data_IF_553404657690
#
_entry.id   IF_553404657690
#
_cell.length_a   1.000
_cell.length_b   1.000
_cell.length_c   1.000
_cell.angle_alpha   90.00
_cell.angle_beta   90.00
_cell.angle_gamma   90.00
#
_symmetry.space_group_name_H-M   'P 1'
#
loop_
_entity.id
_entity.type
_entity.pdbx_description
1 polymer ?
#
# COMPACT_ATOMS: atom_id res chain seq x y z
N UNK A 1 18.78 -15.38 9.54
CA UNK A 1 19.51 -14.96 8.66
C UNK A 1 19.48 -15.97 7.13
N UNK A 2 19.55 -17.38 6.91
CA UNK A 2 19.19 -18.48 5.60
C UNK A 2 17.89 -17.68 4.88
N UNK A 3 16.81 -17.14 5.38
CA UNK A 3 15.37 -16.38 4.65
C UNK A 3 15.57 -15.44 3.98
N UNK A 4 16.50 -14.60 4.74
CA UNK A 4 17.05 -12.86 4.84
C UNK A 4 17.61 -13.36 3.06
N UNK A 5 18.50 -13.88 3.14
CA UNK A 5 19.51 -13.95 1.87
C UNK A 5 18.86 -14.54 0.71
N UNK A 6 18.22 -15.88 0.71
CA UNK A 6 17.56 -16.19 0.15
C UNK A 6 15.84 -15.28 -0.50
N UNK A 7 15.42 -14.11 0.39
CA UNK A 7 14.79 -13.48 -0.23
C UNK A 7 15.44 -11.90 -0.91
N UNK A 8 16.47 -12.01 -0.75
CA UNK A 8 17.17 -10.70 -0.95
C UNK A 8 17.73 -11.24 -2.14
N UNK A 9 17.85 -12.70 -2.67
CA UNK A 9 18.82 -13.38 -3.92
C UNK A 9 17.78 -13.25 -4.66
N UNK A 10 16.45 -13.54 -4.59
CA UNK A 10 14.83 -13.89 -4.77
C UNK A 10 14.63 -12.54 -5.95
N UNK A 11 14.84 -11.59 -5.12
CA UNK A 11 14.44 -10.20 -5.06
C UNK A 11 15.58 -9.54 -6.49
N UNK A 12 16.86 -9.92 -6.19
CA UNK A 12 17.55 -9.27 -7.40
C UNK A 12 17.48 -10.27 -8.19
N UNK A 13 17.41 -11.23 -8.55
CA UNK A 13 17.00 -12.41 -9.75
C UNK A 13 15.76 -12.17 -10.59
N UNK A 14 14.26 -11.38 -9.87
CA UNK A 14 13.09 -11.37 -10.04
C UNK A 14 12.78 -10.31 -10.91
N UNK A 15 13.52 -9.01 -10.60
CA UNK A 15 13.68 -7.62 -11.37
C UNK A 15 15.12 -7.56 -12.15
N UNK A 16 16.08 -8.80 -12.34
CA UNK A 16 16.61 -8.79 -13.11
C UNK A 16 16.23 -8.75 -14.50
N UNK A 17 17.44 -9.50 -15.98
CA UNK A 17 16.72 -9.46 -17.14
C UNK A 17 16.29 -10.97 -17.64
N UNK A 18 16.81 -11.82 -16.56
CA UNK A 18 16.60 -13.07 -16.84
C UNK A 18 15.65 -13.95 -15.43
N UNK A 19 14.67 -15.03 -16.40
CA UNK A 19 14.22 -15.65 -15.08
C UNK A 19 14.95 -16.63 -14.59
N UNK A 20 14.58 -17.16 -13.09
CA UNK A 20 15.33 -18.38 -12.56
C UNK A 20 14.83 -19.36 -13.34
N UNK A 21 15.70 -19.84 -14.01
CA UNK A 21 15.97 -20.77 -15.24
C UNK A 21 15.14 -22.26 -14.41
N UNK A 22 15.16 -22.72 -13.41
CA UNK A 22 15.02 -23.99 -12.57
C UNK A 22 13.40 -23.70 -12.34
N UNK A 23 12.90 -22.79 -11.93
CA UNK A 23 11.75 -22.11 -11.84
C UNK A 23 10.91 -22.22 -12.93
N UNK A 24 11.23 -21.97 -13.54
CA UNK A 24 9.91 -21.88 -15.48
C UNK A 24 9.20 -23.23 -14.87
N UNK A 25 9.27 -24.22 -14.50
CA UNK A 25 8.19 -25.56 -14.79
C UNK A 25 6.99 -25.04 -13.82
N UNK A 26 7.92 -24.65 -12.20
CA UNK A 26 6.90 -24.06 -11.39
C UNK A 26 5.69 -23.03 -12.05
N UNK A 27 6.69 -21.94 -12.37
CA UNK A 27 5.58 -20.20 -12.94
C UNK A 27 5.02 -21.01 -14.73
N UNK A 28 5.56 -22.08 -14.99
CA UNK A 28 3.97 -22.45 -15.82
C UNK A 28 3.01 -23.27 -15.19
N UNK A 29 3.39 -24.34 -14.25
CA UNK A 29 2.11 -24.52 -13.23
C UNK A 29 1.33 -23.53 -12.62
N UNK A 30 2.16 -22.72 -11.59
CA UNK A 30 1.40 -21.61 -11.49
C UNK A 30 0.47 -20.58 -12.33
N UNK A 31 1.48 -20.64 -13.45
CA UNK A 31 0.06 -19.72 -14.50
C UNK A 31 -0.61 -20.40 -14.53
N UNK A 32 -1.10 -21.67 -15.45
CA UNK A 32 -2.01 -22.44 -15.31
C UNK A 32 -3.59 -22.87 -14.43
N UNK A 33 -2.55 -23.12 -13.01
CA UNK A 33 -3.58 -22.61 -12.02
C UNK A 33 -4.20 -21.38 -11.34
N UNK A 34 -3.70 -20.38 -11.77
CA UNK A 34 -4.29 -19.35 -12.00
C UNK A 34 -5.02 -18.41 -13.02
N UNK A 35 -5.07 -19.58 -14.08
CA UNK A 35 -5.43 -18.88 -15.32
C UNK A 35 -7.09 -19.98 -14.99
N UNK A 36 -6.89 -20.98 -14.83
CA UNK A 36 -8.29 -22.14 -14.33
C UNK A 36 -8.87 -21.35 -13.31
N UNK A 37 -8.11 -20.77 -11.94
CA UNK A 37 -9.18 -20.22 -11.16
C UNK A 37 -9.72 -18.88 -11.95
N UNK A 38 -8.83 -18.27 -12.36
CA UNK A 38 -10.01 -16.89 -13.13
C UNK A 38 -10.94 -17.19 -14.14
N UNK A 39 -10.72 -18.55 -14.64
CA UNK A 39 -11.81 -18.92 -15.61
C UNK A 39 -12.66 -19.09 -14.76
N UNK A 40 -12.90 -20.36 -13.83
CA UNK A 40 -13.66 -20.19 -13.07
C UNK A 40 -14.46 -19.39 -12.38
N UNK A 41 -14.18 -18.64 -11.97
CA UNK A 41 -14.57 -16.97 -11.51
C UNK A 41 -15.56 -16.40 -12.88
N UNK A 42 -14.48 -16.41 -13.64
CA UNK A 42 -15.03 -15.24 -14.95
C UNK A 42 -16.74 -16.44 -15.34
N UNK A 43 -16.48 -17.68 -15.85
CA UNK A 43 -17.95 -18.36 -15.80
C UNK A 43 -18.91 -18.67 -14.58
N UNK A 44 -18.32 -18.27 -13.81
CA UNK A 44 -19.67 -18.37 -12.95
C UNK A 44 -19.42 -19.23 -12.08
N UNK A 45 -18.41 -20.64 -12.03
CA UNK A 45 -18.72 -22.06 -11.41
C UNK A 45 -17.79 -21.72 -10.05
N UNK A 46 -17.07 -20.57 -9.90
CA UNK A 46 -16.81 -20.09 -8.61
C UNK A 46 -17.77 -18.93 -8.40
N UNK A 47 -18.25 -19.41 -6.92
CA UNK A 47 -19.30 -18.04 -6.32
C UNK A 47 -18.56 -16.78 -6.35
N UNK A 48 -19.17 -15.71 -6.80
CA UNK A 48 -18.93 -14.21 -6.82
C UNK A 48 -20.11 -13.47 -5.79
N UNK A 49 -19.32 -12.60 -4.46
CA UNK A 49 -20.06 -12.31 -3.79
C UNK A 49 -20.20 -10.48 -4.73
N UNK A 50 -21.49 -10.15 -4.79
CA UNK A 50 -21.62 -8.49 -5.16
C UNK A 50 -22.19 -8.62 -4.26
N UNK A 51 -21.93 -7.01 -3.95
CA UNK A 51 -22.36 -5.78 -2.31
C UNK A 51 -23.23 -5.08 -3.01
N UNK A 52 -23.83 -4.09 -2.55
CA UNK A 52 -24.80 -3.17 -2.70
C UNK A 52 -24.29 -1.75 -2.79
N UNK A 53 -23.06 -1.82 -2.44
CA UNK A 53 -22.38 -1.03 -2.58
C UNK A 53 -20.89 -0.91 -3.73
N UNK A 54 -20.50 0.26 -4.23
CA UNK A 54 -19.21 -0.31 -5.01
C UNK A 54 -18.41 -0.62 -4.79
N UNK A 55 -17.84 -1.22 -5.05
CA UNK A 55 -15.76 -1.76 -4.70
C UNK A 55 -14.68 -1.12 -5.54
N UNK A 56 -14.04 -0.41 -4.96
CA UNK A 56 -12.79 0.06 -5.61
C UNK A 56 -11.71 -0.68 -5.35
N UNK A 57 -11.08 -1.56 -5.82
CA UNK A 57 -9.88 -2.25 -5.97
C UNK A 57 -8.46 -1.91 -6.44
N UNK A 58 -7.80 -1.73 -5.31
CA UNK A 58 -6.21 -1.07 -5.50
C UNK A 58 -5.30 -2.24 -5.47
N UNK A 59 -4.52 -2.63 -6.35
CA UNK A 59 -3.68 -3.54 -5.86
C UNK A 59 -2.40 -3.40 -7.06
N UNK A 60 -1.72 -4.85 -6.72
CA UNK A 60 -0.57 -5.02 -7.89
C UNK A 60 -0.49 -6.13 -8.67
N UNK A 61 0.18 -6.38 -9.35
CA UNK A 61 0.48 -7.51 -10.12
C UNK A 61 1.92 -8.41 -10.03
N UNK A 62 2.81 -7.27 -9.01
CA UNK A 62 4.30 -7.91 -8.73
C UNK A 62 4.46 -8.54 -7.24
N UNK A 63 5.09 -8.66 -6.88
CA UNK A 63 5.45 -9.11 -5.53
C UNK A 63 6.38 -7.82 -4.94
N UNK A 64 6.20 -7.70 -3.91
CA UNK A 64 7.01 -6.43 -3.23
C UNK A 64 5.70 -5.26 -3.03
N UNK A 65 6.88 -4.28 -2.28
CA UNK A 65 6.11 -2.77 -1.69
C UNK A 65 6.07 -2.02 -2.58
N UNK A 66 5.04 -1.45 -3.02
CA UNK A 66 4.73 -0.56 -4.79
C UNK A 66 3.93 0.70 -4.42
N UNK A 67 4.04 0.78 -2.81
CA UNK A 67 3.35 2.03 -2.45
C UNK A 67 1.53 2.04 -2.33
N UNK A 68 0.93 0.86 -2.00
CA UNK A 68 -0.39 0.72 -2.40
C UNK A 68 -1.25 1.84 -1.49
N UNK A 69 -0.62 1.64 -0.33
CA UNK A 69 -1.15 2.07 1.53
C UNK A 69 -1.13 3.65 1.02
N UNK A 70 -0.08 4.68 0.68
CA UNK A 70 -0.36 6.01 0.32
C UNK A 70 -1.75 6.15 -0.32
N UNK A 71 -1.89 5.65 -1.70
CA UNK A 71 -2.32 5.44 -2.47
C UNK A 71 -3.87 5.26 -2.09
N UNK A 72 -4.29 4.11 -1.34
CA UNK A 72 -5.61 4.41 -0.50
C UNK A 72 -6.17 5.01 0.34
N UNK A 73 -4.97 6.08 1.20
CA UNK A 73 -5.22 6.67 1.69
C UNK A 73 -5.67 8.19 1.17
N UNK A 74 -5.05 8.48 -0.10
CA UNK A 74 -5.12 9.58 -1.23
C UNK A 74 -6.47 9.52 -1.38
N UNK A 75 -7.15 8.15 -1.94
CA UNK A 75 -8.20 8.15 -2.64
C UNK A 75 -9.15 8.32 -1.63
N UNK A 76 -9.16 7.65 -0.17
CA UNK A 76 -10.43 7.67 0.74
C UNK A 76 -10.21 8.67 1.37
N UNK A 77 -9.33 10.17 1.47
CA UNK A 77 -9.72 10.94 1.83
C UNK A 77 -9.85 11.98 0.75
N UNK A 78 -9.68 11.75 -1.02
CA UNK A 78 -10.31 12.58 -1.89
C UNK A 78 -11.89 12.14 -2.17
N UNK A 79 -12.53 11.05 -1.62
CA UNK A 79 -13.47 10.53 -1.39
C UNK A 79 -14.35 11.14 -0.51
N UNK A 80 -13.60 11.14 0.46
CA UNK A 80 -14.48 12.00 1.85
C UNK A 80 -14.73 13.23 1.81
N UNK A 81 -13.58 13.84 1.26
CA UNK A 81 -13.62 15.71 0.92
C UNK A 81 -14.77 15.62 -0.45
N UNK A 82 -15.45 14.78 -1.44
CA UNK A 82 -16.01 14.74 -2.00
C UNK A 82 -18.05 14.47 -1.66
N UNK A 83 -18.19 14.54 -0.35
CA UNK A 83 -19.52 13.71 0.29
C UNK A 83 -19.69 12.41 0.43
N UNK A 84 -18.84 11.70 -0.06
CA UNK A 84 -19.11 10.01 0.00
C UNK A 84 -18.35 9.62 1.70
N UNK A 85 -19.12 8.10 1.66
CA UNK A 85 -18.63 7.69 3.25
C UNK A 85 -17.56 6.35 2.75
N UNK A 86 -16.52 6.54 2.64
CA UNK A 86 -15.35 5.42 2.15
C UNK A 86 -15.64 4.39 3.26
N UNK A 87 -15.48 3.06 3.24
CA UNK A 87 -15.02 2.05 4.10
C UNK A 87 -13.81 1.14 3.36
N UNK A 88 -12.73 0.96 4.29
CA UNK A 88 -11.65 0.29 3.56
C UNK A 88 -11.20 -1.58 4.48
N UNK A 89 -11.43 -2.61 3.20
CA UNK A 89 -11.20 -3.21 3.66
C UNK A 89 -10.08 -3.99 3.54
N UNK A 90 -8.81 -4.37 4.15
CA UNK A 90 -7.33 -4.62 4.13
C UNK A 90 -7.01 -6.34 4.50
N UNK A 91 -6.01 -7.22 3.95
CA UNK A 91 -5.62 -8.42 4.24
C UNK A 91 -5.35 -8.38 5.86
N UNK A 92 -4.92 -7.51 6.56
CA UNK A 92 -4.51 -7.77 8.24
C UNK A 92 -3.00 -8.06 7.63
N UNK A 93 -2.82 -8.31 6.36
CA UNK A 93 -0.99 -8.43 6.87
C UNK A 93 0.19 -8.31 7.93
N UNK A 94 0.59 -9.44 8.24
CA UNK A 94 1.19 -9.18 9.20
C UNK A 94 0.42 -9.85 11.10
N UNK A 95 -0.70 -9.45 10.74
CA UNK A 95 -1.52 -9.63 12.16
C UNK A 95 -1.72 -10.99 12.35
N UNK A 96 -2.30 -11.02 14.05
CA UNK A 96 -2.06 -12.63 14.75
C UNK A 96 -3.14 -12.58 15.18
N UNK A 97 -4.29 -11.66 14.96
CA UNK A 97 -5.96 -12.45 15.38
C UNK A 97 -6.01 -13.55 15.13
N UNK A 98 -6.66 -13.89 16.02
CA UNK A 98 -7.44 -15.23 15.70
C UNK A 98 -9.00 -15.33 15.33
N UNK A 99 -9.17 -14.48 15.50
CA UNK A 99 -10.83 -13.71 14.97
C UNK A 99 -11.15 -13.06 13.69
N UNK A 100 -11.33 -13.73 12.73
CA UNK A 100 -11.57 -11.95 11.31
C UNK A 100 -13.02 -12.54 11.27
N UNK A 101 -13.32 -11.55 10.41
CA UNK A 101 -12.85 -10.51 9.81
C UNK A 101 -12.75 -9.48 11.34
N UNK A 102 -12.15 -8.59 11.36
CA UNK A 102 -11.42 -7.59 12.61
C UNK A 102 -11.52 -5.94 12.01
N UNK A 103 -12.62 -5.66 13.15
CA UNK A 103 -12.78 -3.82 12.56
C UNK A 103 -11.66 -3.18 13.48
N UNK A 104 -10.87 -2.39 12.97
CA UNK A 104 -9.23 -1.91 13.05
C UNK A 104 -10.08 -0.50 13.55
N UNK A 105 -9.45 0.24 14.50
CA UNK A 105 -9.80 1.32 14.93
C UNK A 105 -8.21 2.02 15.14
N UNK A 106 -8.08 3.27 14.76
CA UNK A 106 -6.71 3.97 14.86
C UNK A 106 -6.17 3.69 16.68
N UNK A 107 -6.54 3.10 17.52
CA UNK A 107 -6.13 2.36 18.31
C UNK A 107 -5.49 1.18 18.63
N UNK A 108 -6.07 -0.02 17.82
CA UNK A 108 -5.93 -1.34 17.41
C UNK A 108 -4.33 -1.81 17.83
N UNK A 109 -4.72 -2.85 18.10
CA UNK A 109 -3.00 -3.41 18.22
C UNK A 109 -2.31 -3.83 16.81
N UNK A 110 -1.32 -3.25 16.17
CA UNK A 110 -0.59 -3.30 15.13
C UNK A 110 0.06 -5.18 14.98
N UNK A 111 0.17 -5.91 16.26
CA UNK A 111 0.31 -7.14 16.63
C UNK A 111 -0.84 -8.01 16.21
N UNK A 112 -2.10 -7.52 16.49
CA UNK A 112 -3.19 -8.19 16.08
C UNK A 112 -3.92 -8.05 14.73
N UNK A 113 -3.94 -6.34 14.34
CA UNK A 113 -4.80 -6.06 13.16
C UNK A 113 -3.53 -6.29 11.58
N UNK A 114 -2.20 -5.93 12.13
CA UNK A 114 -1.72 -5.58 11.05
C UNK A 114 -1.17 -4.15 11.26
N UNK A 115 -0.03 -3.85 10.97
CA UNK A 115 0.48 -2.25 10.96
C UNK A 115 0.23 -1.90 9.82
N UNK A 116 0.04 -2.33 8.46
CA UNK A 116 -1.04 -1.29 7.58
C UNK A 116 -2.44 -1.19 7.33
N UNK A 117 -3.21 -1.66 8.04
CA UNK A 117 -4.50 -1.74 8.28
C UNK A 117 -4.45 -0.62 9.77
N UNK A 118 -3.66 -0.71 10.32
CA UNK A 118 -3.76 0.57 11.67
C UNK A 118 -2.96 1.68 10.75
N UNK A 119 -2.32 2.14 10.47
CA UNK A 119 -2.16 2.86 9.60
C UNK A 119 -3.44 3.72 8.50
N UNK A 120 -3.81 2.58 8.29
CA UNK A 120 -4.90 3.28 6.99
C UNK A 120 -5.92 3.88 8.50
N UNK A 121 -6.76 3.04 9.68
CA UNK A 121 -7.43 3.66 10.13
C UNK A 121 -6.79 5.03 10.86
N UNK A 122 -6.01 5.52 11.24
CA UNK A 122 -5.35 6.34 11.51
C UNK A 122 -5.30 7.37 10.54
N UNK A 123 -4.73 7.44 9.56
CA UNK A 123 -4.60 8.26 8.34
C UNK A 123 -6.07 8.48 7.87
N UNK A 124 -6.70 7.62 7.98
CA UNK A 124 -8.15 8.18 6.68
C UNK A 124 -9.29 8.54 7.84
N UNK A 125 -9.36 7.72 8.82
CA UNK A 125 -10.61 7.73 10.12
C UNK A 125 -11.58 7.47 9.08
N UNK A 126 -11.68 6.63 8.87
CA UNK A 126 -13.06 5.71 8.02
C UNK A 126 -13.12 4.46 8.92
N UNK A 127 -13.77 3.93 8.29
CA UNK A 127 -14.06 2.39 8.98
C UNK A 127 -13.46 1.68 8.30
N UNK A 128 -12.59 0.83 8.81
CA UNK A 128 -11.34 -0.13 8.16
C UNK A 128 -11.55 -1.52 8.68
N UNK A 129 -12.08 -3.01 8.14
CA UNK A 129 -12.14 -3.93 8.11
C UNK A 129 -11.16 -4.80 7.66
N UNK A 130 -10.14 -5.51 8.63
CA UNK A 130 -9.06 -6.09 8.48
C UNK A 130 -9.44 -8.00 8.45
N UNK A 131 -9.41 -8.41 7.52
CA UNK A 131 -9.37 -9.64 7.12
C UNK A 131 -8.86 -10.25 5.67
N UNK A 132 -8.31 -11.95 5.86
CA UNK A 132 -8.45 -12.69 4.75
C UNK A 132 -9.45 -12.96 3.65
N UNK A 133 -10.84 -12.72 4.27
CA UNK A 133 -11.41 -13.19 3.41
C UNK A 133 -12.51 -11.99 3.22
N UNK A 134 -11.63 -11.08 1.90
CA UNK A 134 -12.60 -9.87 1.51
C UNK A 134 -13.84 -9.76 1.09
N UNK A 135 -14.77 -10.91 0.84
CA UNK A 135 -16.15 -10.35 0.86
C UNK A 135 -16.78 -10.60 1.81
N UNK A 136 -16.45 -11.38 3.01
CA UNK A 136 -16.83 -11.68 4.40
C UNK A 136 -16.40 -10.19 5.17
N UNK A 137 -15.50 -9.49 5.39
CA UNK A 137 -14.64 -8.36 5.82
C UNK A 137 -15.78 -7.15 5.47
N UNK A 138 -16.03 -7.15 3.88
CA UNK A 138 -16.81 -6.11 3.13
C UNK A 138 -18.46 -6.14 4.28
N UNK A 139 -18.96 -7.35 3.60
CA UNK A 139 -20.05 -7.72 4.34
C UNK A 139 -20.22 -7.16 5.78
N UNK A 140 -19.31 -7.92 6.54
CA UNK A 140 -19.58 -7.21 7.85
C UNK A 140 -18.98 -5.86 8.27
N UNK A 141 -18.45 -4.66 7.06
CA UNK A 141 -17.92 -3.42 7.60
C UNK A 141 -19.69 -2.82 7.31
N UNK A 142 -20.26 -3.32 6.19
CA UNK A 142 -21.56 -2.69 5.77
C UNK A 142 -22.17 -2.61 6.88
N UNK A 143 -22.43 -4.27 7.70
CA UNK A 143 -23.58 -3.95 9.12
C UNK A 143 -23.12 -3.62 10.24
N UNK A 144 -22.15 -2.93 10.12
CA UNK A 144 -21.48 -2.35 10.99
C UNK A 144 -21.29 -0.85 10.92
N UNK A 145 -21.42 -0.40 9.49
CA UNK A 145 -21.22 0.97 9.59
C UNK A 145 -22.08 1.52 8.07
N UNK A 146 -22.37 2.71 7.75
CA UNK A 146 -22.92 3.64 6.64
C UNK A 146 -22.11 3.80 6.03
N UNK A 147 -21.66 3.34 4.97
CA UNK A 147 -20.73 2.91 4.15
C UNK A 147 -21.54 3.34 2.91
N UNK A 148 -20.98 3.57 1.65
CA UNK A 148 -21.67 3.98 0.38
C UNK A 148 -20.49 3.54 -0.59
N UNK A 149 -19.41 3.66 -0.40
CA UNK A 149 -18.31 2.90 -1.38
C UNK A 149 -17.31 2.24 -0.33
N UNK A 150 -16.94 1.07 -0.82
CA UNK A 150 -15.57 0.39 -0.12
C UNK A 150 -14.11 0.71 -1.20
N UNK A 151 -13.05 0.68 -0.67
CA UNK A 151 -12.15 0.80 -1.00
C UNK A 151 -11.20 -0.54 -0.84
N UNK A 152 -10.76 -1.42 -1.78
CA UNK A 152 -10.04 -2.79 -1.19
C UNK A 152 -8.26 -2.40 -1.30
N UNK A 153 -7.87 -2.36 -0.28
CA UNK A 153 -6.22 -2.46 -0.32
C UNK A 153 -5.66 -4.22 -0.46
N UNK A 154 -5.08 -4.31 -1.48
CA UNK A 154 -4.50 -5.49 -2.29
C UNK A 154 -5.49 -6.71 -2.46
N UNK A 155 -6.51 -5.88 -3.28
CA UNK A 155 -7.59 -6.94 -3.48
C UNK A 155 -7.64 -7.41 -5.01
N UNK A 156 -6.51 -7.28 -5.29
CA UNK A 156 -6.35 -7.86 -7.22
C UNK A 156 -6.80 -8.96 -6.98
N UNK A 157 -6.14 -10.07 -6.36
CA UNK A 157 -6.07 -11.61 -6.76
C UNK A 157 -7.43 -11.79 -5.41
N UNK A 158 -8.30 -11.11 -5.07
CA UNK A 158 -9.70 -11.68 -4.65
C UNK A 158 -10.66 -12.00 -5.54
N UNK A 159 -10.48 -12.92 -6.55
CA UNK A 159 -11.68 -12.72 -7.32
C UNK A 159 -13.24 -13.27 -6.89
N UNK A 160 -13.29 -13.42 -5.79
CA UNK A 160 -14.43 -13.99 -4.98
C UNK A 160 -15.22 -12.21 -4.51
N UNK A 161 -14.05 -11.31 -4.74
CA UNK A 161 -15.58 -10.05 -4.35
C UNK A 161 -15.60 -9.74 -5.40
N UNK A 162 -17.08 -8.96 -5.98
CA UNK A 162 -17.08 -8.42 -7.04
C UNK A 162 -16.44 -7.44 -7.02
N UNK A 163 -16.03 -6.66 -8.25
CA UNK A 163 -15.35 -5.06 -8.10
C UNK A 163 -16.10 -4.03 -9.26
N UNK A 164 -15.77 -2.96 -8.76
CA UNK A 164 -16.98 -1.63 -10.13
C UNK A 164 -15.27 -1.00 -10.84
N UNK A 165 -14.45 -0.84 -9.87
CA UNK A 165 -13.23 -0.67 -10.67
C UNK A 165 -11.92 -1.30 -9.94
N UNK A 166 -10.52 -1.09 -10.82
CA UNK A 166 -9.60 -1.37 -10.70
C UNK A 166 -8.43 -0.98 -10.60
N UNK A 167 -7.28 -0.54 -9.64
CA UNK A 167 -6.48 0.38 -10.06
C UNK A 167 -4.91 -0.33 -9.57
N UNK A 168 -3.95 -0.65 -10.77
CA UNK A 168 -2.93 -0.97 -10.87
C UNK A 168 -1.94 -0.41 -10.37
N UNK A 169 -1.40 -0.37 -9.11
CA UNK A 169 -0.07 0.56 -8.98
C UNK A 169 1.01 -0.27 -9.37
N UNK A 170 2.12 0.16 -10.33
CA UNK A 170 3.75 -0.57 -10.59
C UNK A 170 4.47 0.32 -9.76
N UNK A 171 5.61 -0.73 -9.28
CA UNK A 171 6.85 0.80 -8.70
C UNK A 171 7.26 0.67 -10.33
N UNK A 172 7.53 1.76 -10.63
CA UNK A 172 8.37 2.38 -11.77
C UNK A 172 9.84 2.41 -12.33
N UNK A 173 10.52 1.62 -10.79
CA UNK A 173 11.92 1.45 -10.98
C UNK A 173 11.75 -0.70 -11.21
N UNK A 174 11.10 -1.26 -10.81
CA UNK A 174 11.21 -2.38 -11.22
C UNK A 174 10.03 -2.53 -12.81
N UNK A 175 9.16 -2.15 -12.86
CA UNK A 175 7.97 -2.31 -13.44
C UNK A 175 7.50 -3.54 -13.25
N UNK A 176 7.70 -4.57 -14.25
CA UNK A 176 7.41 -5.72 -14.67
C UNK A 176 8.43 -7.06 -14.21
N UNK A 177 9.67 -6.50 -13.90
CA UNK A 177 10.86 -7.02 -13.46
C UNK A 177 10.71 -7.71 -14.59
N UNK A 178 11.80 -9.36 -14.39
CA UNK A 178 11.89 -10.13 -16.06
C UNK A 178 10.53 -10.42 -16.73
N UNK A 179 9.67 -10.08 -16.49
CA UNK A 179 8.63 -10.80 -17.14
C UNK A 179 7.50 -11.93 -16.94
N UNK A 180 8.60 -12.70 -15.72
CA UNK A 180 8.02 -13.66 -15.74
C UNK A 180 6.95 -14.54 -14.39
N UNK A 181 6.20 -15.47 -14.54
CA UNK A 181 5.39 -15.82 -13.24
C UNK A 181 5.92 -15.67 -12.26
N UNK A 182 5.16 -15.95 -10.78
CA UNK A 182 6.51 -16.43 -9.39
C UNK A 182 6.06 -18.17 -10.11
N UNK A 183 7.27 -18.69 -9.02
CA UNK A 183 8.56 -18.39 -8.78
C UNK A 183 9.32 -17.82 -9.85
N UNK A 184 9.55 -18.01 -10.73
CA UNK A 184 10.48 -17.70 -12.06
C UNK A 184 10.86 -16.36 -11.94
N UNK A 185 9.82 -15.29 -11.97
CA UNK A 185 9.77 -14.06 -11.90
C UNK A 185 8.91 -13.43 -10.60
N UNK A 186 8.75 -12.19 -11.02
CA UNK A 186 7.51 -11.63 -9.94
C UNK A 186 6.28 -11.46 -10.16
N UNK A 187 5.44 -11.85 -11.07
CA UNK A 187 4.66 -11.53 -11.84
C UNK A 187 3.45 -12.87 -10.76
N UNK A 188 2.41 -12.38 -9.83
CA UNK A 188 1.28 -12.69 -9.32
C UNK A 188 0.76 -12.89 -10.27
N UNK A 189 -0.04 -12.35 -11.53
CA UNK A 189 -0.96 -12.21 -12.57
C UNK A 189 -0.11 -11.87 -13.86
N UNK A 190 -0.62 -12.25 -15.28
CA UNK A 190 -0.18 -11.85 -16.33
C UNK A 190 -0.27 -10.36 -16.62
N UNK A 191 1.12 -10.30 -17.39
CA UNK A 191 0.94 -8.61 -17.54
C UNK A 191 -0.51 -7.79 -18.40
N UNK A 192 -1.53 -8.94 -18.96
CA UNK A 192 -2.00 -8.47 -19.71
C UNK A 192 -3.22 -8.62 -18.97
N UNK A 193 -3.03 -8.23 -17.48
CA UNK A 193 -4.04 -7.77 -16.48
C UNK A 193 -4.04 -6.29 -16.42
N UNK A 194 -3.09 -5.52 -16.92
CA UNK A 194 -2.97 -3.91 -17.48
C UNK A 194 -4.16 -3.37 -17.98
N UNK A 195 -4.12 -4.49 -19.33
CA UNK A 195 -5.35 -3.53 -20.04
C UNK A 195 -6.43 -3.90 -19.50
N UNK A 196 -7.35 -4.17 -18.24
CA UNK A 196 -8.02 -4.92 -17.66
C UNK A 196 -8.88 -3.64 -16.82
N UNK A 197 -7.51 -2.92 -16.33
CA UNK A 197 -7.85 -2.49 -15.40
C UNK A 197 -8.07 -1.31 -16.00
N UNK A 198 -9.05 -0.30 -14.97
CA UNK A 198 -9.59 1.62 -15.46
C UNK A 198 -8.44 2.13 -15.20
N UNK A 199 -7.40 1.97 -14.31
CA UNK A 199 -6.04 2.69 -14.19
C UNK A 199 -4.98 1.60 -13.83
N UNK A 200 -3.99 2.13 -15.02
CA UNK A 200 -2.69 2.03 -14.30
C UNK A 200 -1.94 3.19 -13.93
N UNK A 201 -1.57 3.33 -12.20
CA UNK A 201 -0.63 4.06 -11.86
C UNK A 201 0.99 3.80 -11.70
N UNK A 202 1.60 4.50 -11.96
CA UNK A 202 3.11 4.46 -11.81
C UNK A 202 4.06 4.90 -10.94
N UNK A 203 4.29 4.43 -9.80
CA UNK A 203 4.99 5.05 -8.89
C UNK A 203 6.36 5.38 -9.18
N UNK A 204 6.54 6.64 -9.63
CA UNK A 204 7.81 7.15 -9.80
C UNK A 204 8.46 8.15 -9.24
N UNK A 205 10.06 7.42 -8.99
CA UNK A 205 10.98 8.26 -8.41
C UNK A 205 11.68 9.75 -8.92
N UNK A 206 11.87 10.82 -8.39
CA UNK A 206 12.19 12.00 -8.78
C UNK A 206 13.56 12.07 -9.32
N UNK A 207 14.25 11.11 -9.94
CA UNK A 207 14.88 10.71 -10.82
C UNK A 207 14.86 10.09 -12.25
N UNK A 208 13.82 9.52 -12.22
CA UNK A 208 13.23 8.73 -13.66
C UNK A 208 12.55 9.28 -14.47
N UNK A 209 13.54 8.90 -15.60
CA UNK A 209 12.68 9.84 -16.88
C UNK A 209 12.60 7.96 -17.93
N UNK A 210 11.64 7.38 -16.87
CA UNK A 210 11.48 5.81 -17.87
C UNK A 210 10.30 6.22 -18.22
N UNK A 211 10.19 5.72 -19.52
CA UNK A 211 9.07 6.02 -20.82
C UNK A 211 7.56 5.27 -19.72
N UNK A 212 6.42 5.44 -19.32
CA UNK A 212 5.43 4.54 -18.88
C UNK A 212 4.94 4.18 -19.87
N UNK A 213 4.32 2.85 -19.04
CA UNK A 213 3.42 1.91 -20.24
C UNK A 213 2.00 2.94 -20.92
N UNK A 214 2.11 2.67 -22.24
CA UNK A 214 1.11 3.32 -22.86
C UNK A 214 -0.34 3.72 -21.59
N UNK A 215 -0.41 4.73 -21.45
CA UNK A 215 -2.21 5.45 -20.71
C UNK A 215 -1.74 4.87 -19.21
N UNK A 216 -0.54 4.91 -18.57
CA UNK A 216 -0.36 4.54 -17.46
C UNK A 216 -0.24 6.15 -16.88
N UNK A 217 -0.42 6.51 -15.48
CA UNK A 217 -0.40 7.92 -15.22
C UNK A 217 0.76 7.77 -13.98
N UNK A 218 1.17 9.18 -13.75
CA UNK A 218 2.59 9.26 -12.82
C UNK A 218 2.03 9.53 -11.74
N UNK A 219 2.24 8.57 -10.44
CA UNK A 219 2.37 9.17 -8.96
C UNK A 219 3.87 9.44 -8.54
N UNK A 220 4.10 10.23 -7.49
CA UNK A 220 5.22 10.55 -6.62
C UNK A 220 4.46 10.17 -5.30
N UNK A 221 5.43 9.69 -4.48
CA UNK A 221 5.37 9.99 -3.07
C UNK A 221 6.25 11.02 -2.40
N UNK A 222 5.53 11.97 -2.16
CA UNK A 222 6.14 12.99 -1.48
C UNK A 222 6.21 13.14 0.28
N UNK A 223 7.15 13.52 0.91
CA UNK A 223 7.34 13.44 1.99
C UNK A 223 8.03 15.02 2.81
N UNK A 224 7.05 15.64 3.19
CA UNK A 224 7.21 17.21 3.47
C UNK A 224 7.55 17.01 4.33
N UNK A 225 7.15 16.70 5.57
CA UNK A 225 6.84 16.59 7.53
C UNK A 225 7.65 15.56 7.97
N UNK A 226 8.45 15.98 9.15
CA UNK A 226 8.29 15.04 10.17
C UNK A 226 7.56 15.16 11.28
N UNK A 227 6.90 14.23 11.69
CA UNK A 227 5.81 14.47 12.88
C UNK A 227 6.37 13.86 14.32
N UNK A 228 7.00 14.48 15.36
CA UNK A 228 7.19 14.15 16.66
C UNK A 228 6.17 12.90 17.42
N UNK A 229 6.86 11.64 17.66
CA UNK A 229 5.65 10.70 18.30
C UNK A 229 5.51 11.03 19.20
N UNK A 230 6.46 11.74 20.46
CA UNK A 230 5.53 11.89 21.35
C UNK A 230 4.56 13.21 21.54
N UNK A 231 4.73 14.78 21.06
CA UNK A 231 4.07 15.24 21.26
C UNK A 231 3.23 15.76 19.76
N UNK A 232 3.30 14.77 18.87
CA UNK A 232 2.45 15.16 17.52
C UNK A 232 3.00 16.49 17.35
N UNK A 233 4.27 17.69 17.24
CA UNK A 233 4.29 18.36 17.20
C UNK A 233 4.67 18.48 15.64
N UNK A 234 4.64 19.27 14.26
CA UNK A 234 4.64 18.72 13.10
C UNK A 234 5.87 19.73 12.76
N UNK A 235 7.06 19.42 11.60
CA UNK A 235 8.22 20.37 11.53
C UNK A 235 8.38 19.73 9.66
N UNK A 236 8.56 20.93 8.98
CA UNK A 236 9.22 20.90 7.14
C UNK A 236 10.27 19.63 7.37
N UNK A 237 10.68 19.15 6.69
CA UNK A 237 11.88 18.09 6.39
C UNK A 237 13.09 19.08 6.18
N UNK A 238 12.98 20.31 5.52
CA UNK A 238 13.71 20.80 5.47
C UNK A 238 14.82 21.56 6.54
N UNK A 239 14.22 21.68 7.62
CA UNK A 239 14.28 22.36 8.80
C UNK A 239 15.16 21.26 9.36
N UNK A 240 15.65 19.98 8.99
CA UNK A 240 16.53 18.95 9.41
C UNK A 240 17.52 19.45 8.06
N UNK A 241 17.85 20.55 7.35
CA UNK A 241 18.64 20.31 6.52
C UNK A 241 20.43 20.85 7.33
N UNK A 242 21.10 19.94 6.53
CA UNK A 242 22.86 20.09 7.03
C UNK A 242 23.00 19.31 8.54
N UNK A 243 21.62 18.64 9.14
CA UNK A 243 22.25 17.79 10.58
C UNK A 243 22.04 16.44 10.33
N UNK A 244 23.09 16.03 11.02
CA UNK A 244 23.07 15.14 11.54
C UNK A 244 21.59 14.26 11.81
N UNK A 245 21.38 13.22 11.20
CA UNK A 245 20.05 12.46 11.95
C UNK A 245 19.97 10.82 11.48
N UNK A 246 19.23 9.75 12.63
CA UNK A 246 19.07 8.60 12.50
C UNK A 246 18.17 8.24 11.62
N UNK A 247 18.08 7.40 10.64
CA UNK A 247 17.40 7.35 9.93
C UNK A 247 16.59 5.37 10.02
N UNK A 248 15.74 5.24 10.51
CA UNK A 248 15.23 3.57 10.91
C UNK A 248 14.06 3.24 9.80
N UNK A 249 14.56 2.82 9.21
CA UNK A 249 12.96 2.18 7.71
C UNK A 249 12.88 0.10 8.44
N UNK A 250 11.69 -0.11 8.44
CA UNK A 250 11.26 -1.52 8.47
C UNK A 250 10.43 -1.75 7.55
N UNK A 251 10.61 -1.27 6.06
CA UNK A 251 9.81 -1.36 4.83
C UNK A 251 10.92 -2.33 3.68
N UNK A 252 10.13 -2.34 3.21
CA UNK A 252 10.82 -3.42 1.56
C UNK A 252 11.85 -2.57 1.12
N UNK A 253 11.79 -1.27 0.77
CA UNK A 253 12.90 -0.66 0.85
C UNK A 253 13.47 0.87 1.46
N UNK A 254 13.93 0.48 2.27
CA UNK A 254 14.85 1.08 3.19
C UNK A 254 15.31 2.01 2.79
N UNK A 255 16.26 1.46 1.21
CA UNK A 255 17.37 2.95 0.82
C UNK A 255 16.85 3.70 0.47
N UNK A 256 15.66 4.11 -0.29
CA UNK A 256 14.80 4.95 -1.16
C UNK A 256 14.11 5.72 -0.07
N UNK A 257 14.12 5.28 1.51
CA UNK A 257 13.64 6.27 2.39
C UNK A 257 14.71 7.00 2.98
N UNK A 258 15.95 6.44 2.98
CA UNK A 258 17.36 7.24 3.16
C UNK A 258 17.36 8.12 2.02
N UNK A 259 17.40 7.67 0.70
CA UNK A 259 18.00 8.96 0.02
C UNK A 259 17.49 9.96 -0.25
N UNK A 260 15.31 9.66 0.01
CA UNK A 260 14.63 10.49 -0.11
C UNK A 260 15.13 11.71 0.95
N UNK A 261 15.30 11.32 2.24
CA UNK A 261 15.81 12.45 3.33
C UNK A 261 16.81 12.97 2.77
N UNK A 262 17.96 12.42 1.96
CA UNK A 262 19.07 13.38 1.43
C UNK A 262 19.11 14.00 0.48
N UNK A 263 17.77 13.62 0.04
CA UNK A 263 17.62 15.03 -0.79
C UNK A 263 17.00 16.40 -0.44
N UNK A 264 16.84 16.27 0.65
CA UNK A 264 16.20 17.70 1.68
C UNK A 264 17.28 18.26 2.21
N UNK A 265 18.67 17.41 2.52
CA UNK A 265 20.32 18.18 2.83
C UNK A 265 20.01 17.46 4.02
N UNK A 266 19.36 16.48 4.32
CA UNK A 266 19.98 15.71 5.91
C UNK A 266 21.01 15.01 5.68
N UNK A 267 22.22 14.52 6.67
CA UNK A 267 23.05 13.85 6.90
C UNK A 267 22.62 12.17 7.32
N UNK A 268 22.06 11.38 6.40
CA UNK A 268 21.39 10.47 7.51
C UNK A 268 22.37 9.26 7.51
N UNK A 269 22.25 8.94 8.99
CA UNK A 269 23.06 7.51 9.10
C UNK A 269 21.74 6.50 9.55
N UNK A 270 21.71 6.05 8.28
CA UNK A 270 20.20 5.13 7.69
C UNK A 270 20.50 2.75 8.52
N UNK A 271 19.41 2.72 9.71
CA UNK A 271 19.53 1.60 10.05
C UNK A 271 18.54 0.86 9.14
N UNK A 272 18.85 0.43 8.41
CA UNK A 272 17.79 -0.77 7.57
C UNK A 272 17.11 -1.95 8.35
N UNK A 273 16.16 -2.18 8.62
CA UNK A 273 14.94 -3.19 9.64
C UNK A 273 14.62 -4.26 8.48
N UNK A 274 14.04 -5.13 8.79
CA UNK A 274 13.25 -6.17 7.34
C UNK A 274 12.14 -5.84 8.01
N UNK A 275 11.17 -5.63 6.58
CA UNK A 275 10.30 -5.29 6.52
C UNK A 275 9.25 -6.28 7.09
N UNK A 276 8.09 -5.07 7.70
CA UNK A 276 7.02 -5.82 9.13
C UNK A 276 8.49 -6.19 10.31
N UNK A 277 9.27 -5.86 10.38
CA UNK A 277 10.10 -6.11 11.72
C UNK A 277 9.39 -5.62 13.00
N UNK A 278 9.15 -6.28 13.92
CA UNK A 278 9.22 -5.90 15.58
C UNK A 278 10.66 -5.18 15.78
N UNK A 279 9.80 -3.61 16.18
CA UNK A 279 11.00 -2.40 16.85
C UNK A 279 10.84 -3.08 18.11
N UNK A 280 12.46 -3.25 18.59
CA UNK A 280 12.93 -3.09 20.06
C UNK A 280 13.27 -1.62 20.39
N UNK A 281 13.21 -1.13 21.76
CA UNK A 281 13.91 0.42 22.29
C UNK A 281 15.40 0.22 21.55
N UNK A 282 16.23 -1.26 21.61
CA UNK A 282 17.40 -1.04 21.12
C UNK A 282 17.60 -0.66 19.68
N UNK A 283 16.81 -0.95 19.01
CA UNK A 283 16.78 -0.36 17.55
C UNK A 283 16.21 1.52 17.23
N UNK A 284 15.60 1.67 18.27
CA UNK A 284 15.57 3.10 18.06
C UNK A 284 16.86 4.19 19.41
N UNK A 285 17.48 3.42 19.76
CA UNK A 285 18.47 4.10 20.62
C UNK A 285 19.78 4.51 19.84
N UNK A 286 19.90 5.27 20.62
CA UNK A 286 21.67 5.76 19.33
C UNK A 286 22.72 6.44 20.96
N UNK A 287 23.57 6.46 20.58
CA UNK A 287 24.51 6.49 21.36
C UNK A 287 24.87 8.41 21.61
N UNK A 288 24.23 9.00 20.70
CA UNK A 288 24.17 10.52 20.54
C UNK A 288 22.66 10.99 20.36
N UNK A 289 22.56 12.71 20.83
CA UNK A 289 21.55 12.95 20.91
C UNK A 289 20.68 13.52 19.56
N UNK A 290 21.32 13.39 18.30
CA UNK A 290 20.86 13.33 16.81
C UNK A 290 19.21 12.73 16.58
N UNK A 291 18.31 13.50 15.90
CA UNK A 291 16.60 13.35 15.54
C UNK A 291 16.93 11.95 15.13
N UNK A 292 16.06 10.82 15.45
CA UNK A 292 15.91 9.78 14.72
C UNK A 292 14.49 9.72 13.59
N UNK A 293 14.52 9.87 12.59
CA UNK A 293 13.34 9.77 11.58
C UNK A 293 13.27 8.38 11.38
N UNK A 294 12.04 7.94 11.48
CA UNK A 294 11.14 6.79 10.76
C UNK A 294 10.53 6.68 9.65
N UNK A 295 9.70 5.76 9.53
CA UNK A 295 8.42 5.17 8.53
C UNK A 295 7.01 5.67 9.31
N UNK A 296 6.38 6.34 8.83
CA UNK A 296 5.38 6.26 9.34
C UNK A 296 4.60 4.82 9.60
N UNK A 297 4.92 3.70 8.97
CA UNK A 297 4.45 2.21 9.36
C UNK A 297 5.42 1.69 10.37
N UNK A 298 6.62 1.80 10.55
CA UNK A 298 7.79 2.03 11.78
C UNK A 298 7.02 2.35 12.99
N UNK A 299 6.79 3.45 12.81
CA UNK A 299 6.27 4.37 13.90
C UNK A 299 4.92 4.20 14.94
N UNK A 300 4.23 3.38 14.03
CA UNK A 300 2.77 2.55 14.12
C UNK A 300 3.19 1.51 15.61
N UNK A 301 4.51 1.25 15.08
CA UNK A 301 4.55 0.18 16.48
C UNK A 301 5.39 0.30 17.54
N UNK A 302 5.61 1.74 17.66
CA UNK A 302 6.24 2.85 18.44
C UNK A 302 5.66 3.54 19.41
N UNK A 303 4.49 3.54 19.05
CA UNK A 303 3.76 4.65 19.36
C UNK A 303 3.22 4.47 21.26
N UNK A 304 3.04 3.69 21.95
CA UNK A 304 3.36 3.44 23.16
C UNK A 304 4.87 3.66 23.91
N UNK A 305 5.73 4.01 23.02
CA UNK A 305 7.08 4.78 23.90
C UNK A 305 7.51 6.15 23.99
N UNK A 306 8.13 6.46 24.78
CA UNK A 306 8.14 7.98 24.70
C UNK A 306 9.36 8.60 24.12
N UNK A 307 9.48 8.72 23.49
CA UNK A 307 10.72 8.71 22.21
C UNK A 307 10.91 10.02 22.02
N UNK A 308 11.19 11.48 22.66
CA UNK A 308 11.11 12.60 22.45
C UNK A 308 11.88 13.33 21.21
N UNK A 309 12.81 12.23 20.61
CA UNK A 309 13.22 13.13 19.86
C UNK A 309 13.24 11.96 18.09
N UNK A 310 12.05 11.22 18.43
CA UNK A 310 11.58 10.53 17.28
C UNK A 310 10.34 11.26 16.64
N UNK A 311 10.62 11.08 15.21
CA UNK A 311 10.05 11.81 14.65
C UNK A 311 9.69 10.76 13.22
N UNK A 312 8.31 10.80 12.96
CA UNK A 312 7.62 9.68 11.32
C UNK A 312 8.18 10.55 10.61
N UNK A 313 7.75 9.96 9.25
CA UNK A 313 8.03 10.64 7.97
C UNK A 313 6.69 10.26 7.34
N UNK A 314 5.50 10.91 7.26
CA UNK A 314 4.31 10.20 6.65
C UNK A 314 4.47 10.36 5.11
N UNK A 315 4.18 9.47 4.06
CA UNK A 315 4.01 9.94 2.78
C UNK A 315 2.65 10.53 2.70
N UNK A 316 2.99 11.09 1.36
CA UNK A 316 1.53 11.70 0.69
C UNK A 316 1.83 11.51 -0.87
N UNK A 317 0.94 11.67 -1.24
CA UNK A 317 0.87 10.99 -2.79
C UNK A 317 0.42 11.95 -3.79
N UNK A 318 1.19 12.58 -4.81
CA UNK A 318 1.14 13.51 -5.61
C UNK A 318 1.34 12.84 -6.64
N UNK A 319 0.20 13.43 -8.09
CA UNK A 319 0.21 13.10 -9.04
C UNK A 319 0.81 14.37 -9.97
N UNK A 320 0.97 14.09 -11.51
CA UNK A 320 1.83 15.25 -12.11
C UNK A 320 0.42 15.97 -12.96
N UNK A 321 0.12 17.06 -13.21
CA UNK A 321 -0.78 17.60 -13.55
C UNK A 321 -2.33 17.69 -13.33
N UNK A 322 -3.21 17.50 -13.89
CA UNK A 322 -4.80 17.02 -14.24
C UNK A 322 -5.12 15.63 -13.84
N UNK A 323 -3.74 14.65 -13.64
CA UNK A 323 -4.05 13.04 -13.71
C UNK A 323 -4.88 12.81 -12.06
N UNK A 324 -4.72 13.56 -11.09
CA UNK A 324 -5.89 13.40 -9.96
C UNK A 324 -7.12 14.11 -10.15
N UNK A 325 -7.10 14.70 -10.59
CA UNK A 325 -8.71 15.15 -11.34
C UNK A 325 -9.75 14.17 -12.25
N UNK A 326 -8.31 13.90 -12.93
CA UNK A 326 -8.86 12.84 -13.86
C UNK A 326 -9.40 11.70 -13.37
N UNK A 327 -8.74 11.31 -12.44
CA UNK A 327 -8.85 9.80 -11.75
C UNK A 327 -10.53 10.32 -10.75
N UNK A 328 -10.27 10.99 -10.15
CA UNK A 328 -11.27 11.58 -9.43
C UNK A 328 -12.58 11.71 -10.21
N UNK A 329 -12.71 12.20 -10.84
CA UNK A 329 -13.96 12.38 -11.94
C UNK A 329 -14.60 11.06 -12.88
N UNK A 330 -13.08 10.41 -13.28
CA UNK A 330 -13.83 9.24 -13.78
C UNK A 330 -14.66 8.38 -12.56
N UNK A 331 -13.95 8.09 -11.56
CA UNK A 331 -14.18 7.46 -10.18
C UNK A 331 -15.83 7.74 -9.92
N UNK A 332 -16.00 9.16 -9.48
CA UNK A 332 -17.70 9.86 -9.64
C UNK A 332 -18.49 9.98 -10.30
N UNK A 333 -17.96 9.57 -12.13
CA UNK A 333 -18.74 8.76 -13.10
C UNK A 333 -19.29 7.85 -12.56
N UNK A 334 -18.56 6.77 -12.09
CA UNK A 334 -18.94 5.31 -11.96
C UNK A 334 -20.17 5.40 -10.79
N UNK A 335 -19.33 5.57 -9.16
CA UNK A 335 -20.39 5.71 -8.35
C UNK A 335 -21.55 6.57 -8.89
N UNK A 336 -22.12 7.43 -9.76
CA UNK A 336 -22.95 8.03 -10.41
C UNK A 336 -24.00 6.92 -10.87
N UNK A 337 -22.87 6.21 -11.72
CA UNK A 337 -24.20 5.26 -12.39
C UNK A 337 -24.05 3.89 -11.50
N UNK A 338 -23.86 4.10 -10.75
CA UNK A 338 -24.21 2.78 -9.75
C UNK A 338 -25.73 3.53 -8.42
N UNK A 339 -25.78 4.52 -9.16
CA UNK A 339 -27.00 5.43 -7.75
C UNK A 339 -26.29 5.69 -6.57
N UNK A 340 -25.16 5.86 -6.68
CA UNK A 340 -24.16 6.29 -5.36
C UNK A 340 -23.97 7.53 -5.42
N UNK A 341 -24.62 8.77 -4.40
CA UNK A 341 -24.56 10.08 -4.70
C UNK A 341 -23.57 10.83 -3.15
N UNK A 342 -23.41 11.62 -3.26
CA UNK A 342 -22.59 12.40 -1.72
C UNK A 342 -23.53 12.67 -0.85
N UNK A 343 -23.03 11.96 0.33
CA UNK A 343 -24.13 12.57 1.56
C UNK A 343 -23.94 14.06 1.52
N UNK A 344 -24.62 14.91 1.34
CA UNK A 344 -24.95 16.38 1.48
C UNK A 344 -24.86 16.38 2.76
N UNK A 345 -23.93 17.34 3.65
CA UNK A 345 -23.29 17.39 5.33
C UNK A 345 -24.03 18.49 5.66
N UNK A 346 -24.94 18.95 5.05
CA UNK A 346 -26.52 19.92 5.87
C UNK A 346 -27.02 19.35 6.24
N UNK A 347 -27.60 18.60 6.65
CA UNK A 347 -28.19 18.06 7.61
C UNK A 347 -27.84 17.65 9.34
#
# INVERSE_FOLDING_TARGET
MARRKIHAWLLRRWYGQRPIWFFIPLAGMFAVLTAVRRWCYRHGILRVVKLPVPVIVVGNITVGGTGKTPLVIWLSQSLQKQGYRPGIITRGYGGQSKRWPLAVTPQADPMLAGDEAVLLAIRTQVPVMAGPDRAQAAQNLLKENSVNVIISDDGLQHYHLARTLSVILLDGQRCLGNGWRLPAGPLREPAARLKEADFVICKMDSTMNAALPAGALALRLSLEHAVNISDGSSRPLIEFAGQQVHAVAGIGHPQQFFETLGKYGLRVDGRALPDHAELSEADLIFDDEAPVLMTEKDAIKCRDLRLPRHWYVPASVEFAGEDAARILKFVRQQLTSMNVEPVNTND
#
